data_IF_170389314395
#
_entry.id   IF_170389314395
#
_cell.length_a   1.000
_cell.length_b   1.000
_cell.length_c   1.000
_cell.angle_alpha   90.00
_cell.angle_beta   90.00
_cell.angle_gamma   90.00
#
_symmetry.space_group_name_H-M   'P 1'
#
loop_
_entity.id
_entity.type
_entity.pdbx_description
1 polymer ?
#
# COMPACT_ATOMS: atom_id res chain seq x y z
N UNK A 1 22.74 52.87 7.44
CA UNK A 1 23.49 51.77 6.37
C UNK A 1 24.50 52.19 5.55
N UNK A 2 25.98 51.69 5.03
CA UNK A 2 26.90 51.45 4.63
C UNK A 2 26.84 51.87 3.29
N UNK A 3 27.49 52.86 2.67
CA UNK A 3 27.13 53.13 1.40
C UNK A 3 27.43 52.41 0.22
N UNK A 4 28.50 50.84 0.43
CA UNK A 4 28.32 49.85 -0.26
C UNK A 4 26.96 48.95 -0.83
N UNK A 5 25.98 49.26 0.31
CA UNK A 5 24.82 48.58 0.48
C UNK A 5 23.71 48.99 -0.05
N UNK A 6 24.02 50.33 -1.27
CA UNK A 6 23.00 51.18 -2.45
C UNK A 6 22.93 49.99 -3.45
N UNK A 7 24.08 49.57 -3.97
CA UNK A 7 24.71 48.97 -4.83
C UNK A 7 24.06 47.24 -5.17
N UNK A 8 24.22 46.84 -3.77
CA UNK A 8 23.90 45.82 -3.21
C UNK A 8 22.22 45.31 -3.76
N UNK A 9 21.31 46.52 -2.97
CA UNK A 9 19.79 46.33 -3.27
C UNK A 9 19.49 46.38 -4.56
N UNK A 10 19.79 47.54 -5.59
CA UNK A 10 19.39 47.36 -6.78
C UNK A 10 20.02 45.66 -7.81
N UNK A 11 21.02 45.07 -7.33
CA UNK A 11 21.01 43.93 -7.91
C UNK A 11 19.99 42.76 -6.98
N UNK A 12 19.91 42.93 -6.03
CA UNK A 12 18.90 42.10 -5.48
C UNK A 12 17.57 42.38 -5.92
N UNK A 13 16.77 43.83 -6.12
CA UNK A 13 15.49 43.71 -6.80
C UNK A 13 15.66 43.36 -8.64
N UNK A 14 16.48 43.29 -9.46
CA UNK A 14 16.94 42.30 -10.41
C UNK A 14 16.79 41.09 -10.31
N UNK A 15 18.01 40.18 -9.31
CA UNK A 15 18.31 39.45 -9.07
C UNK A 15 16.60 38.42 -8.33
N UNK A 16 15.93 38.83 -7.43
CA UNK A 16 15.04 38.09 -6.79
C UNK A 16 13.52 38.45 -7.08
N UNK A 17 13.50 40.01 -7.87
CA UNK A 17 12.38 40.24 -8.03
C UNK A 17 11.22 40.06 -7.06
N UNK A 18 12.00 40.63 -5.78
CA UNK A 18 10.54 41.35 -5.10
C UNK A 18 10.19 42.52 -5.02
N UNK A 19 8.66 42.33 -4.83
CA UNK A 19 8.05 43.68 -4.40
C UNK A 19 8.82 45.13 -3.54
N UNK A 20 8.41 45.72 -3.55
CA UNK A 20 9.15 47.00 -2.47
C UNK A 20 8.82 46.55 -1.20
N UNK A 21 7.75 46.51 -0.97
CA UNK A 21 7.34 46.13 0.41
C UNK A 21 8.06 44.82 1.03
N UNK A 22 8.25 43.42 0.52
CA UNK A 22 8.74 42.52 0.69
C UNK A 22 10.41 42.82 1.05
N UNK A 23 10.73 43.41 0.15
CA UNK A 23 12.19 44.13 0.20
C UNK A 23 12.49 44.93 1.29
N UNK A 24 11.29 45.53 1.74
CA UNK A 24 11.41 46.31 2.93
C UNK A 24 11.43 45.31 4.26
N UNK A 25 10.56 44.28 4.21
CA UNK A 25 10.63 43.23 5.04
C UNK A 25 11.77 42.83 5.20
N UNK A 26 12.72 42.12 4.04
CA UNK A 26 13.67 41.65 4.06
C UNK A 26 14.82 42.42 5.16
N UNK A 27 14.90 43.86 4.57
CA UNK A 27 16.20 44.60 5.88
C UNK A 27 15.45 44.83 7.37
N UNK A 28 14.17 44.96 7.55
CA UNK A 28 13.53 45.04 8.57
C UNK A 28 13.90 43.68 9.91
N UNK A 29 13.58 42.98 9.14
CA UNK A 29 13.83 41.06 9.91
C UNK A 29 15.62 40.81 10.04
N UNK A 30 16.39 41.56 9.14
CA UNK A 30 18.19 41.07 9.27
C UNK A 30 18.16 42.67 10.35
N UNK A 31 17.61 43.68 10.60
CA UNK A 31 17.96 44.39 11.31
C UNK A 31 17.42 43.85 12.99
N UNK A 32 16.67 43.83 12.99
CA UNK A 32 15.81 43.12 14.20
C UNK A 32 16.59 41.85 14.73
N UNK A 33 17.53 41.01 13.93
CA UNK A 33 18.11 40.03 14.16
C UNK A 33 19.93 40.35 14.60
N UNK A 34 20.07 41.66 14.09
CA UNK A 34 20.84 42.45 14.74
C UNK A 34 22.29 42.36 13.43
N UNK A 35 21.72 41.71 12.21
CA UNK A 35 22.43 41.06 11.21
C UNK A 35 22.60 41.65 9.44
N UNK A 36 22.89 42.88 9.40
CA UNK A 36 22.67 44.12 8.64
C UNK A 36 24.09 43.80 7.49
N UNK A 37 24.67 42.71 7.63
CA UNK A 37 25.55 42.21 7.27
C UNK A 37 25.19 41.60 5.73
N UNK A 38 25.80 42.17 4.57
CA UNK A 38 25.44 41.27 3.02
C UNK A 38 25.41 40.04 2.64
N UNK A 39 26.56 39.57 3.49
CA UNK A 39 26.35 37.71 3.58
C UNK A 39 24.50 36.95 3.76
N UNK A 40 24.46 37.56 5.53
CA UNK A 40 23.13 37.37 5.71
C UNK A 40 21.50 37.93 5.40
N UNK A 41 21.56 39.08 4.64
CA UNK A 41 20.52 39.57 4.02
C UNK A 41 20.68 38.71 2.45
N UNK A 42 21.49 38.20 2.03
CA UNK A 42 21.62 37.70 0.57
C UNK A 42 21.25 36.65 0.86
N UNK A 43 21.65 35.47 2.14
CA UNK A 43 21.15 34.12 2.66
C UNK A 43 19.85 34.16 2.31
N UNK A 44 19.34 35.59 3.37
CA UNK A 44 17.76 34.98 4.08
C UNK A 44 16.77 35.58 2.43
N UNK A 45 17.27 36.64 1.42
CA UNK A 45 16.52 37.10 0.14
C UNK A 45 16.90 35.48 -0.79
N UNK A 46 17.95 34.55 -0.66
CA UNK A 46 18.17 33.36 -2.00
C UNK A 46 16.92 32.21 -0.85
N UNK A 47 17.00 31.97 0.45
CA UNK A 47 16.19 31.34 1.10
C UNK A 47 14.54 31.60 0.26
N UNK A 48 13.71 32.72 0.94
CA UNK A 48 12.75 33.26 -0.03
C UNK A 48 12.66 33.24 -1.38
N UNK A 49 13.61 33.73 -2.35
CA UNK A 49 13.28 33.53 -3.32
C UNK A 49 13.08 32.28 -3.79
N UNK A 50 13.88 31.05 -3.33
CA UNK A 50 13.85 29.50 -3.77
C UNK A 50 12.40 28.32 -2.93
N UNK A 51 11.64 29.76 -1.93
CA UNK A 51 10.70 29.67 -1.74
C UNK A 51 9.45 29.88 -2.61
N UNK A 52 9.63 31.01 -3.32
CA UNK A 52 8.86 31.41 -4.61
C UNK A 52 8.36 32.66 -4.13
N UNK A 53 8.96 33.53 -3.02
CA UNK A 53 8.57 34.63 -2.52
C UNK A 53 8.63 35.70 -3.71
N UNK A 54 7.28 36.14 -3.34
CA UNK A 54 7.71 37.78 -4.54
C UNK A 54 7.42 38.72 -4.09
N UNK A 55 5.49 38.57 -3.37
CA UNK A 55 4.67 39.64 -2.77
C UNK A 55 4.43 39.94 -1.07
N UNK A 56 4.28 40.47 -0.53
CA UNK A 56 3.77 40.32 0.82
C UNK A 56 3.04 38.53 1.19
N UNK A 57 1.93 38.30 0.26
CA UNK A 57 1.44 37.38 0.66
C UNK A 57 1.99 36.27 0.29
N UNK A 58 2.82 36.47 -0.69
CA UNK A 58 3.83 34.71 -0.45
C UNK A 58 4.46 35.01 0.79
N UNK A 59 5.30 36.22 1.09
CA UNK A 59 5.72 35.65 2.25
C UNK A 59 5.08 35.99 3.93
N UNK A 60 3.98 35.93 3.76
CA UNK A 60 3.03 35.64 5.07
C UNK A 60 2.47 34.28 4.68
N UNK A 61 2.22 33.63 3.61
CA UNK A 61 1.72 32.72 3.36
C UNK A 61 3.28 31.25 3.81
N UNK A 62 4.24 31.86 3.33
CA UNK A 62 5.59 31.03 3.62
C UNK A 62 5.47 31.03 5.37
N UNK A 63 5.49 32.25 6.00
CA UNK A 63 5.73 32.25 7.24
C UNK A 63 4.95 31.45 7.89
N UNK A 64 3.62 31.36 7.53
CA UNK A 64 2.52 30.72 8.24
C UNK A 64 2.68 29.11 8.15
N UNK A 65 2.94 28.79 6.55
CA UNK A 65 3.62 27.37 6.75
C UNK A 65 4.66 26.51 7.70
N UNK A 66 6.09 28.08 7.64
CA UNK A 66 6.67 27.57 8.61
C UNK A 66 6.56 27.73 10.05
N UNK A 67 5.77 28.38 10.54
CA UNK A 67 5.07 28.02 11.80
C UNK A 67 4.42 26.93 12.21
N UNK A 68 3.62 26.45 11.04
CA UNK A 68 2.43 25.33 11.01
C UNK A 68 3.57 24.18 11.49
N UNK A 69 4.51 24.20 11.06
CA UNK A 69 5.73 23.24 10.33
C UNK A 69 6.42 23.13 11.76
N UNK A 70 6.85 24.42 12.18
CA UNK A 70 7.92 24.43 13.66
C UNK A 70 6.58 23.84 14.57
N UNK A 71 6.03 24.12 14.69
CA UNK A 71 4.19 23.85 16.00
C UNK A 71 4.53 22.25 15.99
N UNK A 72 4.44 22.01 14.45
CA UNK A 72 4.10 20.34 14.62
C UNK A 72 5.27 19.52 14.82
N UNK A 73 6.86 20.42 14.31
CA UNK A 73 7.54 19.48 15.19
C UNK A 73 8.03 19.98 16.86
N UNK A 74 7.71 20.95 17.25
CA UNK A 74 7.55 20.94 18.57
C UNK A 74 6.97 19.95 19.41
N UNK A 75 5.32 19.59 18.88
CA UNK A 75 5.02 18.23 19.29
C UNK A 75 5.50 16.89 19.21
N UNK A 76 6.63 16.44 17.81
CA UNK A 76 6.93 15.52 17.67
C UNK A 76 8.32 15.59 18.79
N UNK A 77 8.80 16.72 19.02
CA UNK A 77 10.30 16.69 20.11
C UNK A 77 9.74 16.30 21.44
N UNK A 78 8.24 16.98 22.13
CA UNK A 78 7.72 16.47 23.09
C UNK A 78 7.52 14.85 23.26
N UNK A 79 6.52 14.59 21.84
CA UNK A 79 6.73 12.98 22.48
C UNK A 79 7.57 11.87 22.59
N UNK A 80 9.23 12.24 21.66
CA UNK A 80 10.15 12.01 21.78
C UNK A 80 11.00 12.22 23.25
N UNK A 81 10.56 13.16 24.02
CA UNK A 81 11.50 13.54 25.04
C UNK A 81 12.50 14.00 24.42
N UNK A 82 12.98 14.91 23.65
CA UNK A 82 13.95 15.25 22.81
C UNK A 82 14.43 16.82 23.44
N UNK A 83 15.09 17.20 23.84
CA UNK A 83 15.89 18.83 24.22
C UNK A 83 16.21 19.55 22.91
N UNK A 84 16.77 18.92 22.23
CA UNK A 84 17.54 19.70 21.15
C UNK A 84 16.94 20.08 20.06
N UNK A 85 17.13 20.55 19.25
CA UNK A 85 16.12 20.64 18.04
C UNK A 85 16.58 19.35 16.86
N UNK A 86 15.81 19.24 16.03
CA UNK A 86 15.88 18.39 14.89
C UNK A 86 17.13 18.80 13.99
N UNK A 87 17.69 17.66 13.25
CA UNK A 87 18.89 17.98 12.27
C UNK A 87 18.20 18.58 11.19
N UNK A 88 18.87 19.19 10.12
CA UNK A 88 18.20 19.25 8.98
C UNK A 88 17.70 17.89 8.19
N UNK A 89 18.79 16.99 8.33
CA UNK A 89 18.17 15.49 7.75
C UNK A 89 16.98 14.77 8.81
N UNK A 90 17.14 15.19 9.97
CA UNK A 90 15.85 14.57 10.57
C UNK A 90 14.28 15.36 10.28
N UNK A 91 14.44 16.98 10.12
CA UNK A 91 13.23 17.52 9.26
C UNK A 91 13.29 17.24 7.87
N UNK A 92 14.05 16.73 7.12
CA UNK A 92 13.39 16.56 5.68
C UNK A 92 12.97 15.10 6.08
N UNK A 93 12.64 14.03 6.88
CA UNK A 93 12.48 13.22 7.29
C UNK A 93 10.94 13.49 7.50
N UNK A 94 10.94 14.35 8.58
CA UNK A 94 9.90 14.86 8.84
C UNK A 94 8.73 15.50 8.19
N UNK A 95 9.57 16.23 7.16
CA UNK A 95 8.67 16.96 5.82
C UNK A 95 8.07 15.34 5.04
N UNK A 96 9.01 14.52 4.82
CA UNK A 96 8.53 13.34 4.15
C UNK A 96 7.20 13.35 4.47
N UNK A 97 6.69 12.94 5.74
CA UNK A 97 5.79 12.66 5.71
C UNK A 97 4.79 13.53 5.81
N UNK A 98 4.51 14.50 5.61
CA UNK A 98 3.63 15.12 4.99
C UNK A 98 3.57 15.49 3.59
N UNK A 99 4.38 15.81 2.80
CA UNK A 99 4.79 16.18 1.97
C UNK A 99 4.45 14.89 0.93
N UNK A 100 5.30 13.52 0.75
CA UNK A 100 5.36 12.70 0.39
C UNK A 100 4.37 11.85 0.42
N UNK A 101 4.14 11.36 1.83
CA UNK A 101 3.07 10.70 2.49
C UNK A 101 2.04 10.88 2.86
N UNK A 102 1.88 12.27 2.60
CA UNK A 102 0.29 13.07 3.01
C UNK A 102 -0.24 12.71 4.23
N UNK A 103 0.21 12.79 5.24
CA UNK A 103 -0.09 12.04 6.70
C UNK A 103 -0.49 13.13 7.47
N UNK A 104 -1.57 13.35 8.20
CA UNK A 104 -2.38 13.99 8.82
C UNK A 104 -1.34 14.02 9.83
N UNK A 105 -1.22 14.83 11.11
CA UNK A 105 -0.65 14.96 12.95
C UNK A 105 -1.45 13.71 13.30
N UNK A 106 -2.57 13.42 12.68
CA UNK A 106 -3.13 12.38 14.05
C UNK A 106 -2.47 10.66 13.68
N UNK A 107 -2.57 10.85 12.62
CA UNK A 107 -1.86 9.70 12.32
C UNK A 107 -0.26 9.57 12.71
N UNK A 108 0.70 10.66 12.79
CA UNK A 108 1.88 10.67 13.12
C UNK A 108 1.94 10.10 14.64
N UNK A 109 0.82 10.55 15.24
CA UNK A 109 1.01 10.84 16.98
C UNK A 109 0.49 9.43 16.63
N UNK A 110 -0.31 8.20 16.26
CA UNK A 110 -0.34 7.27 16.38
C UNK A 110 0.82 6.32 16.25
N UNK A 111 1.92 6.71 15.31
CA UNK A 111 3.58 6.12 14.97
C UNK A 111 4.36 6.53 16.60
N UNK A 112 4.23 8.02 16.90
CA UNK A 112 4.40 7.94 18.59
C UNK A 112 4.14 7.59 19.58
N UNK A 113 2.97 7.02 19.77
CA UNK A 113 2.39 6.34 20.99
C UNK A 113 2.91 4.92 20.85
N UNK A 114 3.31 4.26 19.77
CA UNK A 114 4.46 3.55 19.61
C UNK A 114 5.92 3.31 20.57
N UNK A 115 6.35 4.82 19.90
CA UNK A 115 7.51 4.66 20.52
C UNK A 115 7.73 4.77 22.46
N UNK A 116 6.51 4.49 23.33
CA UNK A 116 6.31 4.60 24.52
C UNK A 116 7.24 3.04 25.04
N UNK A 117 7.01 1.76 24.33
CA UNK A 117 7.28 0.70 24.66
C UNK A 117 8.88 0.21 24.19
N UNK A 118 9.87 1.74 23.73
CA UNK A 118 11.11 1.19 23.67
C UNK A 118 11.61 2.66 24.48
N UNK A 119 13.34 1.74 24.85
CA UNK A 119 13.75 3.05 26.09
C UNK A 119 14.58 4.22 25.77
N UNK A 120 14.77 4.11 24.20
CA UNK A 120 15.19 5.56 23.49
C UNK A 120 14.44 5.95 22.04
N UNK A 121 13.33 6.49 22.25
CA UNK A 121 12.56 7.05 21.37
C UNK A 121 13.62 7.77 20.07
N UNK A 122 12.86 7.53 18.93
CA UNK A 122 13.89 8.14 17.76
C UNK A 122 13.65 8.23 16.84
N UNK A 123 13.57 9.58 15.96
CA UNK A 123 12.87 9.89 14.59
C UNK A 123 13.06 8.53 13.44
N UNK A 124 14.25 7.95 13.30
CA UNK A 124 14.42 6.71 12.94
C UNK A 124 13.13 5.36 12.94
N UNK A 125 13.02 5.28 14.26
CA UNK A 125 11.98 4.25 14.54
C UNK A 125 10.57 4.93 14.22
N UNK A 126 10.30 6.10 14.48
CA UNK A 126 8.63 6.57 14.15
C UNK A 126 8.61 6.14 12.30
N UNK A 127 9.67 6.74 11.62
CA UNK A 127 9.96 6.64 9.93
C UNK A 127 10.28 5.11 9.70
N UNK A 128 10.43 4.25 10.29
CA UNK A 128 10.22 2.78 9.97
C UNK A 128 8.79 2.50 9.89
N UNK A 129 8.23 2.92 11.03
CA UNK A 129 6.76 2.75 11.58
C UNK A 129 5.83 3.41 10.30
N UNK A 130 5.55 4.56 10.15
CA UNK A 130 5.42 5.61 8.95
C UNK A 130 5.41 5.35 7.47
N UNK A 131 6.59 4.60 7.51
CA UNK A 131 6.95 4.37 6.19
C UNK A 131 6.36 2.48 6.03
N UNK A 132 6.36 1.61 6.69
CA UNK A 132 5.78 0.65 6.82
C UNK A 132 3.95 0.84 6.59
N UNK A 133 3.53 1.61 6.98
CA UNK A 133 1.86 2.20 6.79
C UNK A 133 2.24 2.89 5.52
N UNK A 134 2.89 3.27 5.06
CA UNK A 134 2.77 3.94 4.02
C UNK A 134 2.99 2.92 2.66
N UNK A 135 3.94 2.47 2.30
CA UNK A 135 3.83 0.64 1.66
C UNK A 135 3.21 -0.12 1.75
N UNK A 136 2.35 -0.32 3.03
CA UNK A 136 0.80 -0.70 3.08
C UNK A 136 -0.69 -0.16 2.24
N UNK A 137 0.00 1.31 1.98
CA UNK A 137 -1.62 2.02 1.38
C UNK A 137 -1.98 2.54 2.62
N UNK A 138 -1.86 2.92 4.09
CA UNK A 138 -2.63 3.29 4.55
C UNK A 138 -2.86 4.57 4.91
N UNK A 139 -3.90 5.62 4.67
CA UNK A 139 -4.07 6.77 4.63
C UNK A 139 -5.17 7.64 5.69
N UNK A 140 -5.54 6.52 7.05
CA UNK A 140 -6.47 7.04 7.72
C UNK A 140 -6.52 6.67 8.94
N UNK A 141 -6.76 6.61 10.12
CA UNK A 141 -6.57 6.40 11.69
C UNK A 141 -7.42 5.10 11.38
N UNK A 142 -8.14 4.59 10.55
CA UNK A 142 -9.54 3.51 10.65
C UNK A 142 -8.50 2.20 10.07
N UNK A 143 -7.58 2.51 9.11
CA UNK A 143 -6.58 1.64 8.48
C UNK A 143 -5.67 0.92 9.34
N UNK A 144 -5.26 2.25 10.45
CA UNK A 144 -4.11 1.59 11.56
C UNK A 144 -4.94 1.45 12.48
N UNK A 145 -6.11 1.46 12.74
CA UNK A 145 -6.94 0.62 13.29
C UNK A 145 -7.55 -0.77 13.21
N UNK A 146 -7.09 -1.24 11.88
CA UNK A 146 -7.31 -2.55 11.62
C UNK A 146 -6.32 -3.48 11.52
N UNK A 147 -5.23 -2.72 11.39
CA UNK A 147 -3.69 -3.35 11.49
C UNK A 147 -3.59 -3.98 12.98
N UNK A 148 -4.14 -3.27 14.22
CA UNK A 148 -4.22 -3.39 15.01
C UNK A 148 -5.05 -4.93 15.56
N UNK A 149 -6.12 -4.56 14.77
CA UNK A 149 -7.00 -5.43 15.46
C UNK A 149 -6.73 -6.99 14.88
N UNK A 150 -6.36 -7.26 12.97
CA UNK A 150 -5.72 -8.30 12.81
C UNK A 150 -4.63 -8.85 14.05
N UNK A 151 -3.57 -8.00 14.67
CA UNK A 151 -2.20 -8.53 15.20
C UNK A 151 -2.97 -8.93 16.81
N UNK A 152 -4.12 -8.05 17.07
CA UNK A 152 -4.75 -8.72 18.32
C UNK A 152 -5.60 -10.06 18.54
N UNK A 153 -5.55 -10.53 17.13
CA UNK A 153 -6.40 -11.61 17.09
C UNK A 153 -5.92 -12.47 17.53
N UNK A 154 -6.27 -13.88 18.29
CA UNK A 154 -6.06 -14.99 18.65
C UNK A 154 -5.43 -15.65 17.52
N UNK A 155 -4.40 -17.23 17.60
CA UNK A 155 -4.49 -17.80 16.52
C UNK A 155 -5.93 -18.50 16.24
N UNK A 156 -6.57 -18.67 16.81
CA UNK A 156 -7.68 -19.47 16.58
C UNK A 156 -8.71 -18.80 15.86
N UNK A 157 -8.55 -17.31 16.42
CA UNK A 157 -9.68 -16.39 15.31
C UNK A 157 -9.11 -16.14 13.91
N UNK A 158 -7.87 -15.86 13.83
CA UNK A 158 -6.81 -16.15 12.65
C UNK A 158 -7.35 -17.15 11.35
N UNK A 159 -6.90 -18.11 12.18
CA UNK A 159 -7.55 -19.61 11.47
C UNK A 159 -8.99 -19.33 11.36
N UNK A 160 -9.96 -19.32 11.77
CA UNK A 160 -11.00 -18.59 10.99
C UNK A 160 -11.66 -18.10 10.03
N UNK A 161 -10.73 -16.89 10.03
CA UNK A 161 -10.87 -15.97 9.03
C UNK A 161 -10.54 -16.82 7.69
N UNK A 162 -9.19 -17.40 7.62
CA UNK A 162 -8.11 -17.83 6.58
C UNK A 162 -9.40 -19.05 6.26
N UNK A 163 -9.55 -19.82 7.20
CA UNK A 163 -11.03 -21.12 6.68
C UNK A 163 -12.24 -20.72 6.08
N UNK A 164 -12.96 -19.64 6.71
CA UNK A 164 -14.08 -18.55 5.65
C UNK A 164 -13.56 -18.63 4.50
N UNK A 165 -12.25 -17.47 4.40
CA UNK A 165 -12.12 -17.33 2.78
C UNK A 165 -12.13 -18.60 2.07
N UNK A 166 -11.13 -19.56 2.21
CA UNK A 166 -11.04 -20.35 1.54
C UNK A 166 -12.29 -21.55 1.49
N UNK A 167 -12.97 -21.64 2.17
CA UNK A 167 -14.26 -21.95 1.87
C UNK A 167 -15.37 -21.26 0.61
N UNK A 168 -15.33 -20.26 1.05
CA UNK A 168 -15.96 -19.39 0.59
C UNK A 168 -15.55 -19.37 -0.99
N UNK A 169 -13.83 -19.70 -1.11
CA UNK A 169 -13.83 -19.51 -2.98
C UNK A 169 -13.85 -20.79 -3.55
N UNK A 170 -13.68 -21.87 -2.16
CA UNK A 170 -14.27 -23.25 -2.86
C UNK A 170 -15.63 -23.57 -3.34
N UNK A 171 -16.71 -22.73 -2.40
CA UNK A 171 -17.98 -23.34 -2.13
C UNK A 171 -18.10 -22.28 -3.95
N UNK A 172 -17.50 -21.09 -4.54
CA UNK A 172 -17.63 -20.15 -5.41
C UNK A 172 -17.35 -20.91 -6.35
N UNK A 173 -16.45 -21.55 -6.43
CA UNK A 173 -15.49 -22.67 -7.57
C UNK A 173 -16.44 -23.86 -8.10
N UNK A 174 -16.57 -24.18 -6.69
CA UNK A 174 -18.24 -25.44 -6.87
C UNK A 174 -19.20 -24.84 -7.37
N UNK A 175 -19.71 -24.14 -7.27
CA UNK A 175 -21.01 -23.55 -7.97
C UNK A 175 -20.70 -23.19 -9.58
N UNK A 176 -19.83 -22.71 -9.92
CA UNK A 176 -19.69 -21.94 -11.38
C UNK A 176 -19.17 -23.32 -12.03
N UNK A 177 -18.52 -24.25 -11.19
CA UNK A 177 -18.74 -25.60 -11.93
C UNK A 177 -19.45 -26.40 -12.74
N UNK A 178 -20.36 -26.78 -11.62
CA UNK A 178 -21.46 -27.08 -11.41
C UNK A 178 -22.35 -26.87 -12.69
N UNK A 179 -22.88 -25.17 -12.80
CA UNK A 179 -22.92 -24.46 -13.83
C UNK A 179 -22.54 -24.55 -14.92
N UNK A 180 -21.48 -24.55 -15.12
CA UNK A 180 -20.94 -25.41 -16.51
C UNK A 180 -21.43 -26.93 -16.96
N UNK A 181 -21.15 -27.60 -16.23
CA UNK A 181 -21.56 -28.92 -16.41
C UNK A 181 -23.17 -28.97 -17.13
N UNK A 182 -24.18 -28.29 -16.13
CA UNK A 182 -25.81 -28.15 -16.37
C UNK A 182 -25.77 -27.77 -17.82
N UNK A 183 -24.70 -26.49 -17.76
CA UNK A 183 -24.95 -25.85 -19.47
C UNK A 183 -24.21 -26.81 -20.56
N UNK A 184 -23.52 -27.63 -20.53
CA UNK A 184 -23.02 -28.31 -21.42
C UNK A 184 -23.90 -29.89 -21.60
N UNK A 185 -23.90 -30.34 -20.62
CA UNK A 185 -25.30 -31.37 -20.43
C UNK A 185 -26.48 -30.85 -21.50
N UNK A 186 -26.92 -30.22 -20.85
CA UNK A 186 -28.04 -29.67 -21.83
C UNK A 186 -28.11 -29.35 -23.26
N UNK A 187 -27.00 -28.86 -23.53
CA UNK A 187 -26.48 -28.61 -25.04
C UNK A 187 -26.46 -29.88 -26.07
N UNK A 188 -25.39 -30.56 -25.05
CA UNK A 188 -24.93 -32.11 -25.30
C UNK A 188 -25.29 -33.17 -24.51
N UNK A 189 -26.28 -34.00 -24.77
CA UNK A 189 -27.21 -35.02 -23.45
C UNK A 189 -25.80 -36.20 -23.66
N UNK A 190 -24.98 -36.36 -25.03
CA UNK A 190 -23.64 -37.34 -25.04
C UNK A 190 -23.03 -37.19 -24.49
N UNK A 191 -22.66 -35.67 -24.15
CA UNK A 191 -21.63 -35.53 -23.47
C UNK A 191 -21.67 -36.26 -21.79
N UNK A 192 -22.93 -35.68 -21.39
CA UNK A 192 -23.13 -36.62 -20.34
C UNK A 192 -22.67 -37.72 -19.77
N UNK A 193 -23.58 -38.36 -20.63
CA UNK A 193 -23.18 -39.93 -20.94
C UNK A 193 -21.63 -40.31 -20.96
N UNK A 194 -20.54 -39.67 -21.74
CA UNK A 194 -19.28 -39.72 -21.77
C UNK A 194 -18.54 -39.52 -20.71
N UNK A 195 -19.18 -38.35 -19.94
CA UNK A 195 -18.35 -38.46 -18.58
C UNK A 195 -18.40 -38.92 -17.30
N UNK A 196 -19.77 -39.67 -17.07
CA UNK A 196 -20.40 -40.42 -16.43
C UNK A 196 -19.57 -41.82 -16.04
N UNK A 197 -19.40 -42.14 -17.72
CA UNK A 197 -18.88 -43.30 -18.12
C UNK A 197 -17.30 -43.50 -17.79
N UNK A 198 -16.62 -42.38 -17.86
CA UNK A 198 -15.30 -42.35 -17.68
C UNK A 198 -15.24 -42.20 -16.15
N UNK A 199 -15.96 -41.52 -15.46
CA UNK A 199 -15.71 -40.81 -14.04
C UNK A 199 -16.22 -42.62 -13.45
N UNK A 200 -16.84 -43.25 -13.86
CA UNK A 200 -17.48 -45.11 -13.70
C UNK A 200 -15.99 -45.90 -13.53
N UNK A 201 -15.16 -45.52 -14.64
CA UNK A 201 -14.02 -46.39 -15.23
C UNK A 201 -13.11 -45.85 -14.70
N UNK A 202 -12.75 -44.72 -13.75
CA UNK A 202 -11.49 -44.20 -13.56
C UNK A 202 -11.53 -44.52 -12.04
N UNK A 203 -12.68 -44.81 -11.52
CA UNK A 203 -13.37 -45.28 -10.29
C UNK A 203 -13.24 -46.88 -10.34
N UNK A 204 -13.42 -47.75 -10.92
CA UNK A 204 -13.14 -49.25 -11.43
C UNK A 204 -11.53 -49.47 -11.49
N UNK A 205 -10.62 -48.36 -12.17
CA UNK A 205 -9.66 -48.82 -12.96
C UNK A 205 -8.70 -48.78 -11.17
N UNK A 206 -9.31 -48.00 -10.40
CA UNK A 206 -8.79 -47.81 -9.11
C UNK A 206 -8.44 -49.11 -7.96
N UNK A 207 -9.33 -50.06 -8.87
CA UNK A 207 -9.78 -51.38 -7.62
C UNK A 207 -9.42 -52.39 -8.56
N UNK A 208 -9.06 -52.60 -10.02
CA UNK A 208 -9.54 -53.49 -10.95
C UNK A 208 -8.15 -54.18 -11.03
N UNK A 209 -7.49 -55.28 -11.11
CA UNK A 209 -5.97 -55.70 -11.28
C UNK A 209 -5.95 -55.50 -12.76
N UNK A 210 -6.89 -55.58 -13.81
CA UNK A 210 -6.44 -55.32 -15.35
C UNK A 210 -6.84 -53.31 -15.57
N UNK A 211 -5.70 -53.24 -14.36
CA UNK A 211 -5.67 -51.81 -15.22
C UNK A 211 -5.38 -50.93 -16.65
N UNK A 212 -4.58 -52.32 -17.36
CA UNK A 212 -4.65 -51.43 -19.04
C UNK A 212 -5.32 -51.36 -19.67
N UNK A 213 -6.38 -52.35 -19.69
CA UNK A 213 -7.72 -52.57 -20.58
C UNK A 213 -8.46 -51.33 -20.60
N UNK A 214 -8.52 -51.15 -19.25
CA UNK A 214 -9.50 -50.27 -18.46
C UNK A 214 -8.98 -48.43 -19.12
N UNK A 215 -7.42 -48.28 -19.05
CA UNK A 215 -6.56 -47.46 -19.63
C UNK A 215 -7.27 -46.82 -20.70
N UNK A 216 -6.99 -48.10 -21.96
CA UNK A 216 -7.19 -47.56 -23.06
C UNK A 216 -8.66 -47.38 -23.66
N UNK A 217 -9.43 -47.90 -22.63
CA UNK A 217 -11.13 -47.69 -22.60
C UNK A 217 -11.00 -46.16 -22.09
N UNK A 218 -10.65 -45.37 -21.44
CA UNK A 218 -10.95 -44.24 -20.79
C UNK A 218 -10.23 -43.52 -21.83
N UNK A 219 -8.89 -44.06 -22.47
CA UNK A 219 -8.36 -42.85 -23.50
C UNK A 219 -9.23 -42.80 -25.01
N UNK A 220 -10.02 -44.16 -25.33
CA UNK A 220 -10.94 -43.71 -26.40
C UNK A 220 -11.87 -43.12 -25.87
N UNK A 221 -12.75 -43.12 -24.47
CA UNK A 221 -13.69 -42.36 -24.34
C UNK A 221 -13.19 -40.76 -24.37
N UNK A 222 -12.30 -40.11 -23.53
CA UNK A 222 -11.60 -39.31 -23.73
C UNK A 222 -11.88 -38.69 -25.09
N UNK A 223 -11.17 -39.36 -26.11
CA UNK A 223 -11.28 -39.18 -27.93
C UNK A 223 -12.22 -38.62 -28.20
N UNK A 224 -13.39 -39.51 -27.87
CA UNK A 224 -14.62 -39.24 -28.37
C UNK A 224 -15.57 -38.23 -27.85
N UNK A 225 -15.05 -37.52 -26.32
CA UNK A 225 -15.69 -36.49 -25.91
C UNK A 225 -14.91 -35.48 -26.68
N UNK A 226 -13.55 -35.65 -26.72
CA UNK A 226 -12.69 -34.25 -27.88
C UNK A 226 -13.30 -33.66 -29.11
N UNK A 227 -13.84 -35.04 -29.19
CA UNK A 227 -14.43 -34.84 -30.81
C UNK A 227 -15.75 -33.90 -30.76
N UNK A 228 -17.11 -34.45 -29.67
CA UNK A 228 -17.76 -33.36 -29.11
C UNK A 228 -17.85 -32.05 -29.06
N UNK A 229 -16.43 -32.50 -28.52
CA UNK A 229 -16.04 -30.78 -27.58
C UNK A 229 -15.76 -30.24 -29.12
N UNK A 230 -15.29 -29.98 -29.94
CA UNK A 230 -15.01 -29.66 -30.92
C UNK A 230 -16.64 -29.36 -31.65
N UNK A 231 -16.75 -30.02 -32.03
CA UNK A 231 -18.54 -30.11 -32.63
C UNK A 231 -19.26 -29.41 -32.11
N UNK A 232 -19.36 -29.26 -30.67
CA UNK A 232 -20.07 -28.11 -29.91
C UNK A 232 -19.37 -26.58 -29.88
N UNK A 233 -18.17 -26.67 -30.44
CA UNK A 233 -17.36 -25.54 -29.86
C UNK A 233 -17.39 -25.12 -28.24
N UNK A 234 -16.86 -26.33 -27.82
CA UNK A 234 -16.52 -26.22 -26.51
C UNK A 234 -15.12 -26.27 -26.05
N UNK A 235 -14.58 -25.46 -25.15
CA UNK A 235 -13.34 -25.29 -25.08
C UNK A 235 -12.56 -26.96 -24.04
N UNK A 236 -11.55 -27.28 -24.35
CA UNK A 236 -11.02 -28.64 -23.97
C UNK A 236 -11.34 -28.52 -22.56
N UNK A 237 -10.23 -27.56 -21.91
CA UNK A 237 -10.60 -27.47 -20.88
C UNK A 237 -11.71 -26.65 -19.84
N UNK A 238 -13.07 -27.06 -20.27
CA UNK A 238 -14.69 -26.19 -19.97
C UNK A 238 -15.00 -26.99 -18.89
N UNK A 239 -14.83 -28.47 -18.67
CA UNK A 239 -15.18 -29.46 -17.77
C UNK A 239 -14.60 -29.47 -16.83
N UNK A 240 -13.06 -28.56 -16.79
CA UNK A 240 -12.01 -28.29 -15.39
C UNK A 240 -12.91 -27.73 -14.48
N UNK A 241 -12.07 -28.35 -13.14
CA UNK A 241 -12.28 -27.50 -12.23
C UNK A 241 -10.98 -26.67 -12.16
N UNK A 242 -11.55 -24.86 -12.69
CA UNK A 242 -11.04 -23.86 -11.93
C UNK A 242 -11.07 -22.97 -10.55
N UNK A 243 -9.27 -22.54 -10.47
CA UNK A 243 -9.18 -22.41 -9.11
C UNK A 243 -8.20 -21.01 -8.84
N UNK A 244 -9.07 -19.55 -8.18
CA UNK A 244 -8.46 -18.91 -7.80
C UNK A 244 -7.07 -18.58 -7.99
N UNK A 245 -6.31 -19.88 -7.20
CA UNK A 245 -4.94 -19.97 -7.22
C UNK A 245 -4.32 -21.05 -8.00
N UNK A 246 -3.62 -21.05 -8.78
CA UNK A 246 -3.15 -22.34 -9.57
C UNK A 246 -2.26 -23.13 -8.55
N UNK A 247 -1.50 -22.33 -7.41
CA UNK A 247 -0.52 -22.94 -6.69
C UNK A 247 -0.89 -24.05 -5.13
N UNK A 248 -1.60 -23.18 -5.39
CA UNK A 248 -2.50 -24.21 -3.45
C UNK A 248 -3.97 -24.61 -4.24
N UNK A 249 -4.76 -24.51 -5.26
CA UNK A 249 -5.61 -25.05 -6.16
C UNK A 249 -6.67 -24.46 -4.75
N UNK A 250 -6.64 -23.30 -4.62
CA UNK A 250 -7.95 -22.16 -3.35
C UNK A 250 -7.61 -23.25 -1.79
N UNK A 251 -6.47 -24.18 -1.64
CA UNK A 251 -6.17 -24.78 -0.45
C UNK A 251 -5.89 -23.55 0.85
N UNK A 252 -4.82 -22.68 0.26
CA UNK A 252 -3.95 -21.54 1.31
C UNK A 252 -2.56 -22.56 1.15
N UNK A 253 -2.41 -23.59 1.07
CA UNK A 253 -1.36 -24.34 1.44
C UNK A 253 -0.79 -25.00 0.09
N UNK A 254 1.09 -24.28 -0.10
CA UNK A 254 1.31 -25.89 -1.24
C UNK A 254 2.72 -26.31 -0.78
N UNK A 255 2.83 -27.13 -0.77
CA UNK A 255 4.10 -27.73 -0.41
C UNK A 255 4.11 -27.94 1.48
N UNK A 256 3.21 -27.97 2.07
CA UNK A 256 3.18 -27.70 3.31
C UNK A 256 3.08 -26.36 4.22
N UNK A 257 3.50 -25.05 3.37
CA UNK A 257 4.02 -23.97 3.25
C UNK A 257 2.76 -23.18 2.82
N UNK A 258 2.61 -22.24 4.02
CA UNK A 258 1.57 -20.62 3.33
C UNK A 258 1.76 -20.67 1.82
N UNK A 259 1.20 -20.63 0.99
CA UNK A 259 1.16 -20.31 -0.12
C UNK A 259 0.78 -18.43 -0.35
N UNK A 260 1.24 -18.66 -1.29
CA UNK A 260 1.63 -16.76 -1.49
C UNK A 260 0.05 -15.82 -1.34
N UNK A 261 -0.72 -16.69 -2.47
CA UNK A 261 -1.76 -16.18 -2.22
C UNK A 261 -2.43 -15.53 -0.31
N UNK A 262 -2.43 -17.17 0.21
CA UNK A 262 -2.56 -16.90 1.66
C UNK A 262 -1.89 -15.54 2.38
N UNK A 263 -0.61 -15.12 2.12
CA UNK A 263 0.19 -14.07 2.73
C UNK A 263 -0.73 -12.49 2.11
N UNK A 264 -0.96 -12.92 0.80
CA UNK A 264 -1.31 -11.59 0.05
C UNK A 264 -3.31 -11.39 0.67
N UNK A 265 -3.70 -12.37 1.19
CA UNK A 265 -4.99 -12.49 1.34
C UNK A 265 -4.73 -11.61 3.31
N UNK A 266 -3.50 -12.41 3.75
CA UNK A 266 -3.29 -11.87 5.34
C UNK A 266 -3.04 -10.50 5.17
N UNK A 267 -2.01 -10.09 4.28
CA UNK A 267 -2.29 -8.69 3.93
C UNK A 267 -3.25 -7.22 3.43
N UNK A 268 -4.06 -8.13 2.92
CA UNK A 268 -5.34 -7.97 2.56
C UNK A 268 -6.24 -7.50 3.90
N UNK A 269 -6.15 -8.29 4.59
CA UNK A 269 -7.21 -7.99 5.65
C UNK A 269 -6.43 -6.73 6.60
N UNK A 270 -5.16 -6.23 6.63
CA UNK A 270 -4.79 -5.21 7.42
C UNK A 270 -4.53 -3.86 6.24
N UNK A 271 -5.25 -4.13 5.17
CA UNK A 271 -4.90 -3.01 4.24
C UNK A 271 -6.66 -2.56 3.88
N UNK A 272 -7.62 -3.27 4.11
CA UNK A 272 -8.99 -3.33 3.28
C UNK A 272 -10.06 -3.07 4.55
N UNK A 273 -10.50 -2.10 4.61
CA UNK A 273 -12.21 -1.44 4.86
C UNK A 273 -12.18 -0.25 3.64
N UNK A 274 -12.30 -0.30 2.53
CA UNK A 274 -12.46 0.49 1.34
C UNK A 274 -13.51 -0.43 0.46
N UNK A 275 -15.07 -0.21 0.88
CA UNK A 275 -16.14 0.08 0.33
C UNK A 275 -17.29 0.11 1.05
#
# INVERSE_FOLDING_TARGET
>A
MPIYMYGCIEQWFKKYRFEDPVMMMLFSISNEKGALTQNYIEAVAKDWFENGVKTVFDLEALFTEREKMRDVQSKIQKALNRKNPFTQYETDIINKWFNEYHYSFEIIEEALKKTVKISNPNIAYVDKILSSWYENEFKNIDDIESEKAIKDLTPNELRMIVQEHYQKINMKNSMLFENRKVEVFKKAPAIETLYNDINDLLFKQAFSPDKKAIAEEIKNKNYEMTLLFKHHNIPDDYLTRQYDCELCKDTGVNNGRDCSCKMEFLKSLSGKKEK
#
